data_IF_245809469337
#
_entry.id   IF_245809469337
#
_cell.length_a   1.000
_cell.length_b   1.000
_cell.length_c   1.000
_cell.angle_alpha   90.00
_cell.angle_beta   90.00
_cell.angle_gamma   90.00
#
_symmetry.space_group_name_H-M   'P 1'
#
loop_
_entity.id
_entity.type
_entity.pdbx_description
1 polymer ?
#
# COMPACT_ATOMS: atom_id res chain seq x y z
N UNK A 1 -18.24 -7.82 -35.00
CA UNK A 1 -16.99 -7.56 -34.94
C UNK A 1 -16.60 -6.02 -33.73
N UNK A 2 -16.24 -6.50 -32.47
CA UNK A 2 -16.41 -5.41 -31.15
C UNK A 2 -15.43 -4.94 -31.44
N UNK A 3 -15.34 -3.34 -31.14
CA UNK A 3 -13.81 -2.97 -31.20
C UNK A 3 -13.59 -2.69 -29.38
N UNK A 4 -12.10 -3.36 -29.33
CA UNK A 4 -11.65 -3.16 -28.24
C UNK A 4 -11.20 -2.05 -27.82
N UNK A 5 -12.51 -1.48 -26.86
CA UNK A 5 -11.76 -0.40 -25.93
C UNK A 5 -10.51 -0.26 -25.53
N UNK A 6 -9.82 0.96 -25.37
CA UNK A 6 -8.89 1.48 -25.24
C UNK A 6 -7.97 1.38 -23.63
N UNK A 7 -7.06 0.56 -24.08
CA UNK A 7 -6.23 0.30 -22.60
C UNK A 7 -5.76 1.75 -21.58
N UNK A 8 -6.36 2.97 -22.20
CA UNK A 8 -5.61 4.12 -21.64
C UNK A 8 -6.18 4.78 -20.62
N UNK A 9 -7.50 4.14 -19.51
CA UNK A 9 -8.39 4.48 -18.74
C UNK A 9 -8.21 4.33 -17.18
N UNK A 10 -7.01 3.24 -16.99
CA UNK A 10 -6.57 2.77 -16.30
C UNK A 10 -5.42 3.67 -15.88
N UNK A 11 -4.41 4.49 -16.69
CA UNK A 11 -3.27 5.59 -16.16
C UNK A 11 -4.33 6.89 -15.33
N UNK A 12 -5.19 7.27 -15.38
CA UNK A 12 -5.79 8.62 -14.91
C UNK A 12 -5.76 9.05 -13.47
N UNK A 13 -5.58 7.66 -12.46
CA UNK A 13 -5.68 7.72 -11.24
C UNK A 13 -4.39 7.30 -10.35
N UNK A 14 -3.26 7.82 -11.12
CA UNK A 14 -1.73 7.16 -10.15
C UNK A 14 -1.47 8.39 -9.84
N UNK A 15 -0.75 8.70 -8.38
CA UNK A 15 -0.13 9.34 -8.05
C UNK A 15 -0.67 10.71 -7.43
N UNK A 16 -2.29 10.77 -7.41
CA UNK A 16 -2.98 11.51 -6.61
C UNK A 16 -3.28 12.20 -5.42
N UNK A 17 -2.01 10.82 -3.93
CA UNK A 17 -2.27 11.18 -2.72
C UNK A 17 -2.98 10.53 -2.29
N UNK A 18 -3.73 10.24 -3.03
CA UNK A 18 -5.01 8.88 -2.28
C UNK A 18 -4.62 8.17 -1.11
N UNK A 19 -3.41 7.34 -1.61
CA UNK A 19 -3.18 6.25 -0.60
C UNK A 19 -2.15 7.03 0.68
N UNK A 20 -1.73 8.27 0.55
CA UNK A 20 -1.08 9.06 1.37
C UNK A 20 -1.82 9.19 2.42
N UNK A 21 -3.13 10.30 1.79
CA UNK A 21 -4.50 10.22 2.72
C UNK A 21 -5.37 9.14 3.10
N UNK A 22 -5.78 8.05 2.50
CA UNK A 22 -6.14 6.67 3.43
C UNK A 22 -4.85 6.57 4.29
N UNK A 23 -3.83 6.62 4.24
CA UNK A 23 -2.73 6.01 5.47
C UNK A 23 -2.75 7.08 6.64
N UNK A 24 -2.82 8.27 6.33
CA UNK A 24 -2.92 9.45 7.33
C UNK A 24 -4.83 9.25 8.11
N UNK A 25 -5.36 8.95 7.33
CA UNK A 25 -6.97 8.64 8.20
C UNK A 25 -6.85 6.97 8.96
N UNK A 26 -6.19 6.26 8.25
CA UNK A 26 -6.01 4.64 8.92
C UNK A 26 -4.95 5.26 10.58
N UNK A 27 -3.80 5.82 10.50
CA UNK A 27 -3.20 6.23 12.02
C UNK A 27 -4.25 6.93 12.50
N UNK A 28 -4.76 7.85 11.93
CA UNK A 28 -5.98 8.88 12.76
C UNK A 28 -6.87 7.63 13.21
N UNK A 29 -7.32 6.81 13.17
CA UNK A 29 -8.26 5.83 14.07
C UNK A 29 -7.68 5.12 13.92
N UNK A 30 -6.31 4.07 13.78
CA UNK A 30 -5.81 3.47 15.27
C UNK A 30 -5.39 4.47 16.43
N UNK A 31 -5.42 5.57 16.50
CA UNK A 31 -4.84 6.36 17.72
C UNK A 31 -6.35 6.30 18.34
N UNK A 32 -7.86 6.82 17.63
CA UNK A 32 -8.65 6.99 18.39
C UNK A 32 -8.94 5.46 19.00
N UNK A 33 -8.70 4.41 18.20
CA UNK A 33 -9.02 2.91 18.64
C UNK A 33 -8.18 2.67 19.81
N UNK A 34 -7.07 3.47 20.09
CA UNK A 34 -6.05 2.95 20.81
C UNK A 34 -4.77 1.97 20.48
N UNK A 35 -4.76 1.51 19.32
CA UNK A 35 -4.36 0.79 18.56
C UNK A 35 -2.40 0.64 18.77
N UNK A 36 -1.71 0.34 19.19
CA UNK A 36 -0.58 0.50 19.32
C UNK A 36 0.58 0.21 18.39
N UNK A 37 0.32 -0.16 17.48
CA UNK A 37 0.31 0.08 15.65
C UNK A 37 -0.22 -0.80 14.76
N UNK A 38 -0.33 -0.62 13.46
CA UNK A 38 -0.32 -1.02 12.63
C UNK A 38 1.15 -1.48 11.48
N UNK A 39 0.44 -3.01 11.43
CA UNK A 39 1.53 -3.53 10.41
C UNK A 39 1.34 -3.79 8.96
N UNK A 40 2.14 -4.29 8.15
CA UNK A 40 1.34 -4.84 6.61
C UNK A 40 2.27 -5.83 6.32
N UNK A 41 2.73 -6.20 5.59
CA UNK A 41 3.35 -7.26 4.61
C UNK A 41 3.21 -7.01 3.14
N UNK A 42 4.12 -6.83 2.36
CA UNK A 42 4.15 -6.60 0.60
C UNK A 42 5.12 -6.98 0.20
N UNK A 43 5.56 -7.39 -0.87
CA UNK A 43 6.02 -7.95 -1.94
C UNK A 43 7.49 -6.91 -1.81
N UNK A 44 8.71 -8.03 -1.99
CA UNK A 44 9.98 -6.95 -2.05
C UNK A 44 10.27 -6.30 -2.87
N UNK A 45 10.09 -6.42 -4.42
CA UNK A 45 9.75 -5.67 -5.63
C UNK A 45 8.83 -5.40 -5.88
N UNK A 46 7.31 -5.00 -4.79
CA UNK A 46 6.60 -3.89 -4.79
C UNK A 46 7.18 -2.32 -4.41
N UNK A 47 8.52 -2.14 -5.64
CA UNK A 47 8.97 -0.53 -5.18
C UNK A 47 8.14 0.56 -5.72
N UNK A 48 7.02 0.29 -5.99
CA UNK A 48 6.19 1.50 -6.03
C UNK A 48 5.48 2.37 -4.71
N UNK A 49 4.89 1.12 -4.34
CA UNK A 49 3.97 1.19 -3.13
C UNK A 49 5.47 1.18 -2.13
N UNK A 50 6.35 0.50 -1.79
CA UNK A 50 7.38 0.51 -0.65
C UNK A 50 7.74 1.97 -1.05
N UNK A 51 8.37 2.78 -1.58
CA UNK A 51 8.37 4.41 -1.67
C UNK A 51 7.05 4.90 -1.22
N UNK A 52 5.96 4.50 -0.83
CA UNK A 52 4.50 5.59 -0.39
C UNK A 52 4.99 4.74 1.42
N UNK A 53 5.16 3.82 1.68
CA UNK A 53 5.33 2.59 2.65
C UNK A 53 6.24 3.44 3.57
N UNK A 54 7.50 3.85 2.74
CA UNK A 54 9.16 4.13 3.77
C UNK A 54 8.72 5.74 3.86
N UNK A 55 7.83 6.30 3.54
CA UNK A 55 7.48 7.80 3.80
C UNK A 55 6.68 7.93 5.36
N UNK A 56 5.93 6.81 5.26
CA UNK A 56 4.36 6.82 6.08
C UNK A 56 4.85 5.71 7.62
N UNK A 57 5.53 4.74 6.92
CA UNK A 57 5.95 3.76 8.26
C UNK A 57 7.79 3.27 8.35
N UNK A 58 8.05 2.69 9.41
CA UNK A 58 9.31 2.72 9.73
C UNK A 58 9.15 0.63 9.14
N UNK A 59 10.50 0.01 8.38
CA UNK A 59 10.38 -0.97 7.42
C UNK A 59 10.87 -1.87 9.07
N UNK A 60 10.26 -2.60 9.42
CA UNK A 60 10.97 -3.84 10.42
C UNK A 60 11.82 -4.94 9.54
N UNK A 61 12.46 -5.43 10.89
CA UNK A 61 13.07 -6.45 10.84
C UNK A 61 13.02 -7.94 10.44
N UNK A 62 11.67 -8.28 10.46
CA UNK A 62 10.65 -9.27 10.76
C UNK A 62 10.88 -10.44 9.35
N UNK A 63 11.21 -11.61 9.49
CA UNK A 63 11.40 -12.48 9.06
C UNK A 63 9.98 -13.29 8.51
N UNK A 64 9.86 -13.53 7.07
CA UNK A 64 8.38 -13.91 6.79
C UNK A 64 8.94 -15.28 6.13
N UNK A 65 8.46 -16.62 6.83
CA UNK A 65 8.76 -18.10 6.35
C UNK A 65 7.23 -18.63 5.34
N UNK A 66 7.70 -19.00 4.55
CA UNK A 66 6.34 -20.18 3.81
C UNK A 66 7.55 -21.12 3.52
N UNK A 67 6.15 -22.61 3.40
CA UNK A 67 6.47 -24.03 4.09
C UNK A 67 5.76 -24.45 3.02
N UNK A 68 6.18 -24.56 1.80
CA UNK A 68 5.57 -25.18 0.68
C UNK A 68 5.16 -26.95 1.19
N UNK A 69 4.81 -27.72 0.65
CA UNK A 69 4.19 -29.27 1.04
C UNK A 69 5.24 -30.16 0.96
#
# INVERSE_FOLDING_TARGET
MIPYGDGSRRRARRGSGAVDEMLDELREEARRQGWPFVRWITREHNYRARGVYDRHATRTDWLTYQLEP
#
